data_IF_393949514243
#
_entry.id   IF_393949514243
#
_cell.length_a   1.000
_cell.length_b   1.000
_cell.length_c   1.000
_cell.angle_alpha   90.00
_cell.angle_beta   90.00
_cell.angle_gamma   90.00
#
_symmetry.space_group_name_H-M   'P 1'
#
loop_
_entity.id
_entity.type
_entity.pdbx_description
1 polymer ?
#
# COMPACT_ATOMS: atom_id res chain seq x y z
N UNK A 1 -0.97 -23.74 -0.06
CA UNK A 1 -0.19 -22.57 -0.82
C UNK A 1 -1.28 -21.45 -1.15
N UNK A 2 -2.41 -21.61 -2.14
CA UNK A 2 -3.41 -20.17 -2.31
C UNK A 2 -3.79 -19.39 -1.69
N UNK A 3 -3.85 -19.45 -0.37
CA UNK A 3 -3.86 -18.70 0.99
C UNK A 3 -2.80 -18.05 1.31
N UNK A 4 -1.46 -18.87 1.76
CA UNK A 4 -0.47 -17.91 2.06
C UNK A 4 -0.07 -16.94 0.93
N UNK A 5 -0.09 -17.67 -0.43
CA UNK A 5 0.05 -16.68 -1.20
C UNK A 5 -0.36 -15.31 -1.08
N UNK A 6 -1.92 -15.83 -1.33
CA UNK A 6 -2.77 -14.50 -1.07
C UNK A 6 -2.81 -13.53 -0.02
N UNK A 7 -2.42 -14.19 1.33
CA UNK A 7 -1.64 -13.12 2.61
C UNK A 7 -0.80 -12.68 2.07
N UNK A 8 0.58 -13.12 1.91
CA UNK A 8 1.98 -12.44 1.59
C UNK A 8 1.30 -11.65 0.38
N UNK A 9 0.60 -11.74 -0.61
CA UNK A 9 0.73 -10.65 -1.66
C UNK A 9 -0.44 -9.73 -1.11
N UNK A 10 -1.31 -9.41 0.06
CA UNK A 10 -2.35 -8.70 0.88
C UNK A 10 -1.09 -7.67 1.53
N UNK A 11 -0.14 -8.66 2.33
CA UNK A 11 0.74 -7.47 3.24
C UNK A 11 1.79 -6.94 2.57
N UNK A 12 2.35 -7.56 1.16
CA UNK A 12 3.15 -7.10 0.56
C UNK A 12 2.85 -5.38 0.00
N UNK A 13 1.11 -5.61 -0.64
CA UNK A 13 0.82 -4.32 -1.14
C UNK A 13 0.45 -3.25 -0.05
N UNK A 14 -0.09 -3.99 1.52
CA UNK A 14 -0.16 -2.89 2.44
C UNK A 14 1.63 -2.34 2.83
N UNK A 15 2.51 -3.00 2.66
CA UNK A 15 3.96 -2.48 2.84
C UNK A 15 4.13 -1.70 2.17
N UNK A 16 4.14 -1.50 0.63
CA UNK A 16 4.29 -0.72 -0.45
C UNK A 16 3.63 0.65 -0.23
N UNK A 17 2.37 0.04 -0.13
CA UNK A 17 1.29 1.08 0.66
C UNK A 17 2.34 2.48 2.09
N UNK A 18 2.07 1.63 2.87
CA UNK A 18 3.22 2.17 4.00
C UNK A 18 4.41 3.41 3.56
N UNK A 19 5.58 2.39 2.57
CA UNK A 19 6.58 3.69 2.48
C UNK A 19 6.23 4.41 1.39
N UNK A 20 5.12 3.80 0.68
CA UNK A 20 4.45 5.49 -0.43
C UNK A 20 4.24 6.28 0.55
N UNK A 21 3.47 5.87 1.26
CA UNK A 21 2.93 7.18 2.41
C UNK A 21 3.76 7.91 3.57
N UNK A 22 4.92 7.26 3.48
CA UNK A 22 6.12 7.49 4.34
C UNK A 22 6.60 8.61 3.59
N UNK A 23 7.29 8.09 1.89
CA UNK A 23 7.97 9.09 1.52
C UNK A 23 7.04 10.29 1.11
N UNK A 24 5.78 10.18 0.60
CA UNK A 24 5.36 11.20 0.18
C UNK A 24 4.98 12.36 1.58
N UNK A 25 5.15 12.28 2.73
CA UNK A 25 5.10 12.64 3.99
C UNK A 25 6.18 13.59 3.90
N UNK A 26 7.49 12.38 3.85
CA UNK A 26 8.77 13.17 4.15
C UNK A 26 9.15 14.28 3.16
N UNK A 27 8.41 14.28 1.60
CA UNK A 27 8.66 15.43 0.26
C UNK A 27 7.71 16.30 0.62
N UNK A 28 6.15 16.34 1.18
CA UNK A 28 5.83 17.66 1.83
C UNK A 28 6.34 17.95 3.02
N UNK A 29 7.12 17.36 3.86
CA UNK A 29 7.69 17.91 5.23
C UNK A 29 8.74 18.86 4.40
N UNK A 30 9.77 18.37 3.73
CA UNK A 30 10.61 18.73 2.68
C UNK A 30 10.42 20.29 2.54
N UNK A 31 9.34 19.94 1.35
CA UNK A 31 9.23 20.97 0.30
C UNK A 31 8.47 22.00 1.49
N UNK A 32 7.70 21.97 2.71
CA UNK A 32 7.42 23.13 3.61
C UNK A 32 8.81 23.60 4.33
N UNK A 33 10.29 23.43 4.22
CA UNK A 33 11.17 23.39 4.96
C UNK A 33 12.28 23.48 3.56
N UNK A 34 12.41 23.58 2.81
CA UNK A 34 13.71 23.86 1.99
C UNK A 34 15.21 24.22 2.43
N UNK A 35 14.95 25.21 3.67
CA UNK A 35 15.91 25.43 3.91
C UNK A 35 17.09 24.21 4.78
N UNK A 36 16.17 23.10 5.20
CA UNK A 36 16.71 22.18 6.01
C UNK A 36 17.43 20.49 4.70
N UNK A 37 16.87 21.03 3.98
CA UNK A 37 17.61 19.58 2.43
C UNK A 37 17.89 20.33 1.26
N UNK A 38 18.80 20.53 0.59
CA UNK A 38 19.56 20.95 -0.11
C UNK A 38 19.37 19.80 -1.84
N UNK A 39 17.97 19.50 -1.94
CA UNK A 39 17.33 18.65 -2.90
C UNK A 39 16.40 19.51 -3.48
N UNK A 40 16.38 18.88 -4.84
CA UNK A 40 16.18 19.91 -5.77
C UNK A 40 14.59 19.68 -6.01
N UNK A 41 13.78 21.24 -5.86
CA UNK A 41 12.66 21.16 -6.08
C UNK A 41 11.53 19.82 -7.15
N UNK A 42 12.13 19.92 -8.29
CA UNK A 42 11.78 19.03 -9.26
C UNK A 42 11.39 17.67 -9.38
N UNK A 43 12.86 16.72 -8.52
CA UNK A 43 12.79 15.79 -7.73
C UNK A 43 11.91 15.57 -6.64
N UNK A 44 11.66 16.14 -6.00
CA UNK A 44 10.95 16.48 -4.58
C UNK A 44 9.51 16.41 -5.08
N UNK A 45 8.51 17.26 -6.27
CA UNK A 45 7.58 16.93 -6.74
C UNK A 45 7.07 16.00 -7.43
N UNK A 46 8.25 15.66 -8.29
CA UNK A 46 7.87 14.09 -8.75
C UNK A 46 8.02 13.06 -7.96
N UNK A 47 8.52 12.84 -6.22
CA UNK A 47 8.73 11.97 -5.56
C UNK A 47 7.41 12.49 -5.24
N UNK A 48 6.80 13.32 -4.34
CA UNK A 48 5.35 13.32 -3.73
C UNK A 48 4.02 13.03 -4.87
N UNK A 49 3.89 13.17 -6.21
CA UNK A 49 3.30 12.53 -6.98
C UNK A 49 3.54 11.16 -7.01
N UNK A 50 4.50 10.53 -7.63
CA UNK A 50 4.43 8.91 -7.51
C UNK A 50 4.65 8.11 -6.12
N UNK A 51 4.96 9.04 -5.16
CA UNK A 51 4.35 8.13 -4.16
C UNK A 51 2.92 8.36 -3.99
N UNK A 52 2.31 9.73 -4.40
CA UNK A 52 1.03 9.33 -4.03
C UNK A 52 0.13 8.51 -4.59
N UNK A 53 0.46 8.45 -5.73
CA UNK A 53 -0.16 7.25 -6.90
C UNK A 53 0.46 6.48 -6.39
N UNK A 54 1.34 5.68 -5.91
CA UNK A 54 2.14 4.04 -5.67
C UNK A 54 0.92 3.86 -4.33
N UNK A 55 0.94 4.92 -3.15
CA UNK A 55 -0.21 4.62 -1.73
C UNK A 55 -1.64 4.41 -2.34
N UNK A 56 -2.61 5.31 -3.22
CA UNK A 56 -3.18 5.37 -3.51
C UNK A 56 -3.95 3.88 -4.23
N UNK A 57 -2.75 3.53 -5.24
CA UNK A 57 -2.95 1.81 -5.83
C UNK A 57 -2.98 0.89 -4.59
N UNK A 58 -1.51 0.86 -4.40
CA UNK A 58 -1.25 -0.12 -3.54
C UNK A 58 -2.44 0.02 -2.34
N UNK A 59 -2.71 0.69 -1.41
CA UNK A 59 -3.70 0.82 -0.69
C UNK A 59 -5.40 0.17 -1.72
N UNK A 60 -5.58 0.67 -2.77
CA UNK A 60 -6.88 0.10 -3.08
C UNK A 60 -6.58 -1.37 -3.26
N UNK A 61 -5.61 -2.11 -3.97
CA UNK A 61 -5.86 -3.53 -4.33
C UNK A 61 -5.84 -4.16 -2.81
N UNK A 62 -5.09 -3.09 -1.83
CA UNK A 62 -4.86 -3.84 -0.12
C UNK A 62 -5.94 -4.12 0.02
N UNK A 63 -7.23 -3.20 -0.25
CA UNK A 63 -8.42 -2.94 0.06
C UNK A 63 -8.91 -4.10 -0.62
N UNK A 64 -8.78 -4.41 -1.74
CA UNK A 64 -9.63 -5.45 -2.92
C UNK A 64 -9.68 -6.44 -2.18
N UNK A 65 -8.43 -6.86 -2.46
CA UNK A 65 -7.68 -8.08 -1.87
C UNK A 65 -8.37 -8.31 -0.28
N UNK A 66 -8.42 -7.97 0.61
CA UNK A 66 -8.79 -7.70 1.94
C UNK A 66 -10.10 -7.85 2.17
N UNK A 67 -11.18 -7.44 1.22
CA UNK A 67 -12.73 -7.42 0.67
C UNK A 67 -12.95 -8.73 0.24
N UNK A 68 -11.97 -9.20 -0.81
CA UNK A 68 -12.73 -10.00 -1.54
C UNK A 68 -12.10 -11.14 -1.39
N UNK A 69 -10.97 -11.39 -0.52
CA UNK A 69 -10.53 -12.54 -0.16
C UNK A 69 -11.42 -13.75 1.34
N UNK A 70 -11.53 -13.09 1.94
CA UNK A 70 -12.67 -13.75 2.53
C UNK A 70 -14.00 -14.21 1.90
N UNK A 71 -14.26 -13.51 0.70
CA UNK A 71 -15.73 -14.00 0.18
C UNK A 71 -15.45 -14.81 -0.25
N UNK A 72 -14.58 -15.22 -0.94
CA UNK A 72 -13.66 -16.01 -1.78
C UNK A 72 -13.40 -17.30 -1.05
N UNK A 73 -12.78 -17.22 0.00
CA UNK A 73 -12.43 -18.26 1.11
C UNK A 73 -14.05 -18.94 1.74
N UNK A 74 -14.92 -17.92 1.64
CA UNK A 74 -16.21 -18.58 2.44
C UNK A 74 -16.53 -19.82 2.30
N UNK A 75 -16.37 -19.95 0.99
CA UNK A 75 -16.99 -21.52 0.34
C UNK A 75 -16.67 -22.56 0.71
N UNK A 76 -14.71 -22.43 0.84
CA UNK A 76 -13.68 -23.32 1.25
C UNK A 76 -13.84 -23.50 2.53
N UNK A 77 -14.26 -22.32 3.65
CA UNK A 77 -14.20 -22.57 4.57
C UNK A 77 -15.64 -23.42 5.38
N UNK A 78 -16.75 -22.87 5.20
CA UNK A 78 -18.13 -23.32 5.48
C UNK A 78 -18.27 -25.02 5.95
N UNK A 79 -17.64 -25.61 4.23
CA UNK A 79 -17.88 -27.17 4.70
C UNK A 79 -16.70 -27.76 5.58
N UNK A 80 -15.81 -27.03 6.28
CA UNK A 80 -14.75 -27.51 7.36
C UNK A 80 -15.41 -27.21 8.32
N UNK A 81 -16.36 -26.13 8.81
CA UNK A 81 -16.74 -25.87 10.00
C UNK A 81 -17.48 -26.48 10.20
N UNK A 82 -18.94 -27.31 9.56
CA UNK A 82 -19.70 -28.24 9.30
C UNK A 82 -19.75 -29.67 9.66
N UNK A 83 -18.61 -29.76 10.12
CA UNK A 83 -18.20 -31.41 10.48
C UNK A 83 -17.69 -30.90 12.33
#
# INVERSE_FOLDING_TARGET
MEILAYVALTLLFAILALVAFVAMVIARAVSARPELADVDPVALRLTAKMSGFCFHFCSAVTIFLAVIGPVLALPVLLPALGK
#
